data_IF_726439751989
#
_entry.id   IF_726439751989
#
_cell.length_a   1.000
_cell.length_b   1.000
_cell.length_c   1.000
_cell.angle_alpha   90.00
_cell.angle_beta   90.00
_cell.angle_gamma   90.00
#
_symmetry.space_group_name_H-M   'P 1'
#
loop_
_entity.id
_entity.type
_entity.pdbx_description
1 polymer ?
#
# COMPACT_ATOMS: atom_id res chain seq x y z
N UNK A 1 -35.41 6.46 -19.96
CA UNK A 1 -35.03 8.05 -20.86
C UNK A 1 -33.38 8.41 -20.68
N UNK A 2 -33.29 8.83 -19.60
CA UNK A 2 -32.16 9.96 -19.00
C UNK A 2 -30.36 8.34 -18.96
N UNK A 3 -30.61 7.21 -18.48
CA UNK A 3 -29.47 6.44 -19.14
C UNK A 3 -28.92 6.27 -20.50
N UNK A 4 -29.95 6.58 -21.43
CA UNK A 4 -29.33 6.37 -22.99
C UNK A 4 -28.74 7.31 -23.74
N UNK A 5 -29.15 8.46 -22.75
CA UNK A 5 -28.50 10.01 -23.38
C UNK A 5 -27.18 10.39 -22.31
N UNK A 6 -27.22 9.57 -21.34
CA UNK A 6 -25.61 9.95 -20.17
C UNK A 6 -25.04 8.68 -20.95
N UNK A 7 -25.56 7.21 -21.62
CA UNK A 7 -24.44 6.63 -22.63
C UNK A 7 -23.82 7.29 -23.84
N UNK A 8 -25.12 8.32 -24.57
CA UNK A 8 -24.55 9.11 -25.42
C UNK A 8 -23.73 10.58 -24.80
N UNK A 9 -23.90 10.53 -24.17
CA UNK A 9 -22.76 11.86 -23.94
C UNK A 9 -21.40 11.28 -23.13
N UNK A 10 -21.47 9.70 -22.67
CA UNK A 10 -20.39 9.45 -22.15
C UNK A 10 -19.46 8.75 -23.76
N UNK A 11 -20.17 8.59 -24.22
CA UNK A 11 -19.28 8.15 -25.74
C UNK A 11 -19.29 9.01 -26.61
N UNK A 12 -19.81 10.11 -26.49
CA UNK A 12 -18.86 11.35 -27.20
C UNK A 12 -17.83 12.35 -26.44
N UNK A 13 -18.20 12.55 -25.08
CA UNK A 13 -17.01 12.79 -24.33
C UNK A 13 -16.16 12.24 -23.68
N UNK A 14 -16.90 11.05 -22.64
CA UNK A 14 -15.88 10.37 -21.94
C UNK A 14 -14.28 10.08 -22.23
N UNK A 15 -14.08 9.86 -23.11
CA UNK A 15 -12.30 9.55 -23.63
C UNK A 15 -11.60 10.84 -23.58
N UNK A 16 -12.13 11.97 -23.67
CA UNK A 16 -11.10 13.76 -23.02
C UNK A 16 -11.32 13.77 -21.96
N UNK A 17 -9.70 13.48 -21.19
CA UNK A 17 -10.21 14.44 -20.34
C UNK A 17 -9.50 16.01 -20.25
N UNK A 18 -10.71 16.63 -18.86
CA UNK A 18 -10.66 18.24 -19.23
C UNK A 18 -9.23 18.89 -19.39
N UNK A 19 -8.03 18.56 -19.50
CA UNK A 19 -6.58 18.47 -19.94
C UNK A 19 -6.47 18.33 -21.31
N UNK A 20 -7.25 17.53 -22.40
CA UNK A 20 -6.72 17.44 -23.43
C UNK A 20 -6.64 15.90 -23.78
N UNK A 21 -6.05 15.13 -22.57
CA UNK A 21 -5.04 13.64 -22.35
C UNK A 21 -6.29 12.86 -22.62
N UNK A 22 -6.38 11.44 -22.90
CA UNK A 22 -7.22 10.89 -23.15
C UNK A 22 -7.19 9.90 -21.54
N UNK A 23 -8.68 9.99 -21.36
CA UNK A 23 -9.41 9.40 -19.97
C UNK A 23 -9.35 7.91 -19.85
N UNK A 24 -8.50 7.15 -19.20
CA UNK A 24 -8.28 5.72 -19.08
C UNK A 24 -9.75 5.19 -18.72
N UNK A 25 -10.10 4.18 -19.46
CA UNK A 25 -11.85 3.33 -19.59
C UNK A 25 -12.02 3.27 -17.83
N UNK A 26 -11.78 2.98 -16.91
CA UNK A 26 -11.99 2.71 -16.00
C UNK A 26 -12.25 5.05 -15.36
N UNK A 27 -11.42 5.79 -15.77
CA UNK A 27 -12.52 6.68 -15.17
C UNK A 27 -13.69 7.19 -16.15
N UNK A 28 -13.86 7.01 -17.05
CA UNK A 28 -15.20 6.86 -17.75
C UNK A 28 -16.09 6.04 -17.10
N UNK A 29 -16.13 4.89 -16.76
CA UNK A 29 -16.62 3.98 -16.00
C UNK A 29 -17.58 4.18 -14.59
N UNK A 30 -16.19 5.01 -14.17
CA UNK A 30 -16.39 5.27 -12.87
C UNK A 30 -17.11 6.65 -12.87
N UNK A 31 -17.31 7.37 -13.92
CA UNK A 31 -17.58 8.64 -14.17
C UNK A 31 -18.81 7.97 -14.56
N UNK A 32 -19.53 7.27 -15.18
CA UNK A 32 -20.66 7.27 -15.74
C UNK A 32 -21.72 6.52 -14.33
N UNK A 33 -20.54 5.59 -13.44
CA UNK A 33 -21.18 5.18 -12.91
C UNK A 33 -21.86 5.86 -11.23
N UNK A 34 -21.14 6.88 -11.22
CA UNK A 34 -21.29 8.00 -10.37
C UNK A 34 -22.02 8.89 -10.74
N UNK A 35 -22.47 9.33 -11.43
CA UNK A 35 -23.45 9.89 -12.36
C UNK A 35 -24.88 9.70 -12.35
N UNK A 36 -24.62 7.79 -12.56
CA UNK A 36 -25.93 7.21 -12.65
C UNK A 36 -26.60 7.09 -11.10
N UNK A 37 -25.15 6.38 -10.26
CA UNK A 37 -26.49 6.81 -8.74
C UNK A 37 -26.77 7.64 -8.63
N UNK A 38 -25.91 9.20 -8.73
CA UNK A 38 -26.59 10.19 -8.62
C UNK A 38 -27.82 10.96 -8.87
N UNK A 39 -28.20 10.87 -9.99
CA UNK A 39 -29.26 10.62 -10.88
C UNK A 39 -30.33 9.64 -10.56
N UNK A 40 -30.14 8.23 -10.13
CA UNK A 40 -30.95 7.50 -9.23
C UNK A 40 -31.30 8.04 -8.15
N UNK A 41 -30.62 8.71 -7.25
CA UNK A 41 -30.96 9.25 -6.00
C UNK A 41 -31.52 10.45 -6.00
N UNK A 42 -31.32 11.12 -6.82
CA UNK A 42 -32.32 12.27 -7.38
C UNK A 42 -33.64 12.02 -7.08
N UNK A 43 -33.67 10.68 -8.15
CA UNK A 43 -35.21 10.62 -8.55
C UNK A 43 -35.92 9.95 -7.44
N UNK A 44 -35.13 9.32 -6.27
CA UNK A 44 -35.85 9.07 -5.13
C UNK A 44 -35.85 10.13 -4.09
N UNK A 45 -34.95 11.18 -4.35
CA UNK A 45 -35.44 12.56 -3.35
C UNK A 45 -36.02 13.19 -3.87
N UNK A 46 -37.08 12.76 -5.11
CA UNK A 46 -37.86 13.85 -5.78
C UNK A 46 -38.18 14.13 -6.95
N UNK A 47 -36.71 14.62 -7.66
CA UNK A 47 -36.26 15.53 -8.61
C UNK A 47 -36.37 14.49 -9.88
N UNK A 48 -36.65 14.06 -10.36
CA UNK A 48 -37.59 13.28 -11.66
C UNK A 48 -36.30 13.65 -12.80
N UNK A 49 -35.04 13.96 -13.06
CA UNK A 49 -34.38 14.17 -14.06
C UNK A 49 -34.74 13.37 -15.34
N UNK A 50 -35.16 14.15 -16.47
CA UNK A 50 -35.15 13.45 -17.48
C UNK A 50 -33.88 13.12 -18.42
N UNK A 51 -33.27 14.04 -18.76
CA UNK A 51 -31.64 14.51 -19.67
C UNK A 51 -30.89 14.92 -18.07
N UNK A 52 -29.88 14.00 -18.04
CA UNK A 52 -28.77 14.35 -17.30
C UNK A 52 -28.03 16.31 -17.57
N UNK A 53 -28.12 16.44 -18.71
CA UNK A 53 -27.35 17.75 -18.73
C UNK A 53 -28.83 19.03 -18.02
N UNK A 54 -29.32 18.39 -17.33
CA UNK A 54 -30.58 19.13 -16.60
C UNK A 54 -29.74 19.27 -15.11
N UNK A 55 -29.25 18.38 -14.86
CA UNK A 55 -27.96 18.56 -13.90
C UNK A 55 -27.28 19.77 -13.57
N UNK A 56 -28.15 19.99 -12.20
CA UNK A 56 -27.41 21.89 -11.72
C UNK A 56 -27.12 21.68 -10.61
N UNK A 57 -26.68 23.12 -9.66
CA UNK A 57 -26.30 23.21 -8.50
C UNK A 57 -27.07 22.51 -7.56
N UNK A 58 -28.52 22.89 -7.53
CA UNK A 58 -29.41 22.64 -6.82
C UNK A 58 -29.73 21.04 -6.35
N UNK A 59 -28.91 20.20 -7.40
CA UNK A 59 -29.26 18.46 -7.16
C UNK A 59 -27.80 18.47 -6.62
N UNK A 60 -26.82 19.14 -6.99
CA UNK A 60 -25.52 18.24 -6.41
C UNK A 60 -25.38 19.10 -4.63
N UNK A 61 -25.88 20.38 -4.87
CA UNK A 61 -26.69 20.71 -2.95
C UNK A 61 -27.49 19.56 -2.51
N UNK A 62 -28.33 19.13 -3.28
CA UNK A 62 -29.27 18.26 -2.32
C UNK A 62 -28.28 16.78 -2.14
N UNK A 63 -27.97 16.31 -3.68
CA UNK A 63 -26.50 15.14 -3.07
C UNK A 63 -25.92 15.03 -2.01
N UNK A 64 -24.77 16.30 -1.71
CA UNK A 64 -24.41 16.50 -0.60
C UNK A 64 -24.95 16.38 0.58
N UNK A 65 -25.82 17.06 0.88
CA UNK A 65 -26.81 16.80 2.23
C UNK A 65 -27.20 15.84 2.36
N UNK A 66 -27.78 14.91 1.56
CA UNK A 66 -28.40 13.61 1.54
C UNK A 66 -27.27 12.34 2.14
N UNK A 67 -26.64 12.56 1.12
CA UNK A 67 -24.60 11.91 1.61
C UNK A 67 -24.66 12.20 2.95
N UNK A 68 -24.37 13.05 3.20
CA UNK A 68 -24.05 13.74 4.76
C UNK A 68 -25.04 13.42 5.41
N UNK A 69 -25.77 13.99 5.70
CA UNK A 69 -26.81 14.06 6.99
C UNK A 69 -28.13 12.90 7.31
N UNK A 70 -28.32 12.30 5.49
CA UNK A 70 -29.11 11.02 6.05
C UNK A 70 -28.08 9.60 5.69
N UNK A 71 -27.07 9.39 4.45
CA UNK A 71 -26.46 8.53 4.39
C UNK A 71 -25.28 8.14 4.92
N UNK A 72 -24.92 9.16 5.85
CA UNK A 72 -23.20 9.06 6.31
C UNK A 72 -22.23 8.49 5.62
N UNK A 73 -22.18 8.91 4.40
CA UNK A 73 -21.29 8.28 3.64
C UNK A 73 -19.94 8.99 4.34
N UNK A 74 -18.66 8.24 4.41
CA UNK A 74 -17.45 8.51 4.35
C UNK A 74 -17.21 10.04 3.43
N UNK A 75 -16.74 11.07 4.13
CA UNK A 75 -15.81 12.14 3.28
C UNK A 75 -15.54 11.56 2.28
N UNK A 76 -14.07 11.17 2.52
CA UNK A 76 -13.75 10.60 0.80
C UNK A 76 -14.25 10.36 -0.50
N UNK A 77 -15.39 8.91 0.15
CA UNK A 77 -16.73 9.28 -1.07
C UNK A 77 -16.98 10.18 -1.45
N UNK A 78 -17.93 10.85 -0.73
CA UNK A 78 -18.56 12.28 -1.28
C UNK A 78 -17.48 13.33 -1.77
N UNK A 79 -16.16 13.31 -1.65
CA UNK A 79 -15.48 14.24 -2.54
C UNK A 79 -14.58 13.42 -3.66
N UNK A 80 -15.17 12.11 -3.63
CA UNK A 80 -14.39 11.40 -4.68
C UNK A 80 -16.15 11.49 -5.94
N UNK A 81 -16.77 11.61 -5.56
CA UNK A 81 -18.31 11.15 -6.18
C UNK A 81 -18.53 12.74 -6.82
N UNK A 82 -17.80 13.81 -6.10
CA UNK A 82 -18.21 15.80 -6.28
C UNK A 82 -16.84 15.79 -7.72
N UNK A 83 -15.71 14.86 -7.23
CA UNK A 83 -14.53 14.99 -8.73
C UNK A 83 -15.44 14.43 -9.85
N UNK A 84 -16.15 13.50 -9.83
CA UNK A 84 -16.45 12.75 -11.19
C UNK A 84 -17.70 13.76 -11.51
N UNK A 85 -18.63 14.00 -10.59
CA UNK A 85 -19.82 15.26 -11.04
C UNK A 85 -18.95 16.38 -11.72
N UNK A 86 -18.28 16.98 -11.04
CA UNK A 86 -17.45 17.67 -11.71
C UNK A 86 -16.54 17.77 -13.05
N UNK A 87 -16.21 16.30 -13.30
CA UNK A 87 -15.44 16.36 -14.39
C UNK A 87 -16.59 15.83 -15.73
N UNK A 88 -18.01 15.18 -15.27
CA UNK A 88 -19.13 15.03 -16.42
C UNK A 88 -20.15 16.28 -16.43
N UNK A 89 -20.08 17.64 -15.29
CA UNK A 89 -20.29 18.79 -16.03
C UNK A 89 -19.43 19.67 -16.87
N UNK A 90 -18.12 19.39 -16.84
CA UNK A 90 -17.13 20.12 -17.16
C UNK A 90 -17.32 19.54 -18.92
N UNK A 91 -17.74 18.14 -19.29
CA UNK A 91 -17.80 17.78 -20.79
C UNK A 91 -18.97 17.96 -21.21
N UNK A 92 -20.36 18.94 -20.27
CA UNK A 92 -21.60 19.34 -20.48
C UNK A 92 -20.78 20.71 -21.37
N UNK A 93 -20.08 21.23 -21.00
CA UNK A 93 -19.55 23.06 -21.10
C UNK A 93 -20.36 23.82 -19.54
N UNK A 94 -20.16 23.07 -18.73
CA UNK A 94 -20.56 23.49 -17.40
C UNK A 94 -19.23 23.64 -16.53
N UNK A 95 -18.41 24.24 -16.77
CA UNK A 95 -16.82 24.11 -15.67
C UNK A 95 -17.81 24.81 -14.58
N UNK A 96 -17.10 24.46 -13.20
CA UNK A 96 -17.54 25.42 -11.82
C UNK A 96 -18.42 25.17 -11.53
N UNK A 97 -19.70 24.55 -12.54
CA UNK A 97 -21.00 24.32 -11.45
C UNK A 97 -20.81 23.25 -10.50
N UNK A 98 -19.81 22.39 -10.57
CA UNK A 98 -19.60 21.41 -8.89
C UNK A 98 -19.10 22.48 -7.86
N UNK A 99 -19.02 23.36 -6.98
CA UNK A 99 -18.51 23.79 -6.26
C UNK A 99 -17.29 22.68 -5.35
N UNK A 100 -16.51 23.38 -4.54
CA UNK A 100 -16.08 22.38 -3.26
C UNK A 100 -17.27 21.96 -2.67
N UNK A 101 -16.67 20.91 -1.59
CA UNK A 101 -17.44 20.40 -0.24
C UNK A 101 -17.86 21.36 0.46
N UNK A 102 -17.03 21.85 0.76
CA UNK A 102 -17.38 23.31 2.23
C UNK A 102 -19.00 24.05 1.75
N UNK A 103 -18.66 24.21 0.55
CA UNK A 103 -20.28 25.27 0.22
C UNK A 103 -21.37 24.71 0.26
N UNK A 104 -21.30 23.03 0.01
CA UNK A 104 -22.52 22.62 0.30
C UNK A 104 -23.22 22.24 1.51
N UNK A 105 -22.05 22.63 2.75
CA UNK A 105 -21.96 21.80 4.01
C UNK A 105 -21.59 23.38 5.03
N UNK A 106 -22.15 23.90 4.67
CA UNK A 106 -21.31 25.62 5.61
C UNK A 106 -21.93 25.61 6.88
N UNK A 107 -22.60 24.53 7.45
CA UNK A 107 -22.81 25.08 9.51
C UNK A 107 -21.79 23.41 9.45
N UNK A 108 -20.66 22.70 8.86
CA UNK A 108 -20.57 21.76 9.57
C UNK A 108 -18.96 22.84 9.51
N UNK A 109 -18.35 21.96 10.76
CA UNK A 109 -16.92 21.97 11.07
C UNK A 109 -15.97 21.69 10.02
N UNK A 110 -15.27 22.71 9.45
CA UNK A 110 -14.43 22.35 8.00
C UNK A 110 -13.46 21.57 8.45
N UNK A 111 -12.96 21.32 10.05
CA UNK A 111 -12.18 19.92 9.76
C UNK A 111 -12.49 18.69 9.79
N UNK A 112 -14.14 18.57 10.02
CA UNK A 112 -14.95 17.01 9.58
C UNK A 112 -14.99 16.98 8.21
N UNK A 113 -14.63 18.18 7.42
CA UNK A 113 -14.30 17.83 5.89
C UNK A 113 -13.38 17.92 4.94
N UNK A 114 -12.30 17.40 6.06
CA UNK A 114 -10.95 17.27 5.51
C UNK A 114 -10.39 15.71 5.32
N UNK A 115 -9.81 15.28 4.47
CA UNK A 115 -9.44 14.28 4.41
C UNK A 115 -8.10 13.63 4.60
N UNK A 116 -7.77 13.20 5.68
CA UNK A 116 -6.03 12.82 5.92
C UNK A 116 -6.09 11.93 5.30
N UNK A 117 -4.85 11.68 4.36
CA UNK A 117 -4.40 10.65 3.64
C UNK A 117 -3.01 9.94 4.11
N UNK A 118 -2.43 10.60 4.84
CA UNK A 118 -1.20 9.76 5.66
C UNK A 118 -2.10 8.90 6.80
N UNK A 119 -1.43 7.65 6.58
CA UNK A 119 -1.54 6.31 7.43
C UNK A 119 -1.49 6.42 9.04
N UNK A 120 -2.24 6.11 9.79
CA UNK A 120 -2.34 6.07 11.07
C UNK A 120 -1.48 5.12 11.88
N UNK A 121 -2.52 4.20 11.30
CA UNK A 121 -1.52 2.50 11.70
C UNK A 121 -1.63 1.81 10.43
N UNK A 122 -0.09 0.93 10.45
CA UNK A 122 -0.31 0.19 9.70
C UNK A 122 -0.73 -0.41 8.59
N UNK A 123 -0.45 -0.59 7.43
CA UNK A 123 -1.79 -1.71 6.65
C UNK A 123 -0.64 -3.26 6.04
N UNK A 124 0.51 -2.79 6.39
CA UNK A 124 1.19 -4.17 6.29
C UNK A 124 0.61 -5.39 7.17
N UNK A 125 1.01 -6.43 5.98
CA UNK A 125 0.29 -7.59 6.43
C UNK A 125 0.73 -8.38 7.80
N UNK A 126 2.34 -7.94 8.32
CA UNK A 126 2.97 -8.16 9.28
C UNK A 126 2.63 -7.48 10.92
N UNK A 127 2.37 -5.96 10.58
CA UNK A 127 1.59 -5.36 11.58
C UNK A 127 0.02 -5.79 11.60
N UNK A 128 -0.26 -7.04 11.33
CA UNK A 128 -1.82 -7.37 11.56
C UNK A 128 -2.06 -9.10 12.05
N UNK A 129 -0.50 -9.17 12.24
CA UNK A 129 -0.44 -10.38 12.86
C UNK A 129 0.09 -11.93 11.99
N UNK A 130 0.22 -11.47 10.67
CA UNK A 130 0.10 -12.52 9.86
C UNK A 130 1.96 -13.06 8.96
N UNK A 131 1.64 -14.20 10.02
CA UNK A 131 3.69 -14.96 9.16
C UNK A 131 3.90 -14.94 7.79
N UNK A 132 4.09 -14.12 7.06
CA UNK A 132 4.30 -14.51 5.86
C UNK A 132 5.44 -15.46 5.53
N UNK A 133 5.79 -16.09 5.83
CA UNK A 133 6.49 -17.23 5.86
C UNK A 133 5.68 -18.28 5.71
N UNK A 134 4.94 -18.85 6.73
CA UNK A 134 3.92 -19.99 6.64
C UNK A 134 2.75 -19.29 5.63
N UNK A 135 2.37 -18.21 5.55
CA UNK A 135 1.35 -17.20 5.06
C UNK A 135 1.96 -18.01 3.63
N UNK A 136 2.91 -17.40 2.81
CA UNK A 136 3.21 -17.64 1.56
C UNK A 136 2.83 -19.71 1.10
N UNK A 137 3.30 -20.07 2.14
CA UNK A 137 3.16 -21.93 1.84
C UNK A 137 1.87 -21.85 1.78
N UNK A 138 1.07 -21.70 1.98
CA UNK A 138 -0.63 -21.58 2.28
C UNK A 138 -1.12 -21.25 0.93
N UNK A 139 -0.52 -20.16 0.56
CA UNK A 139 -0.94 -19.36 -0.59
C UNK A 139 -0.29 -20.34 -1.98
N UNK A 140 0.78 -20.88 -1.82
CA UNK A 140 1.22 -21.48 -2.84
C UNK A 140 0.49 -22.76 -3.35
N UNK A 141 0.28 -23.62 -2.02
CA UNK A 141 -0.35 -25.04 -2.21
C UNK A 141 -1.63 -24.54 -2.51
N UNK A 142 -2.21 -23.14 -2.58
CA UNK A 142 -3.66 -23.07 -3.50
C UNK A 142 -3.38 -22.63 -5.01
N UNK A 143 -2.39 -22.04 -5.00
CA UNK A 143 -2.56 -20.81 -6.51
C UNK A 143 -0.95 -20.42 -6.40
N UNK A 144 0.33 -21.20 -7.04
CA UNK A 144 1.35 -21.03 -6.83
C UNK A 144 1.36 -19.72 -7.58
N UNK A 145 0.87 -19.20 -8.67
CA UNK A 145 0.86 -18.23 -9.68
C UNK A 145 0.66 -16.83 -8.97
N UNK A 146 -0.11 -16.55 -7.74
CA UNK A 146 -0.46 -15.90 -6.76
C UNK A 146 0.53 -16.02 -5.77
N UNK A 147 1.32 -16.41 -5.39
CA UNK A 147 1.76 -16.62 -4.33
C UNK A 147 3.53 -16.26 -5.14
N UNK A 148 3.59 -16.17 -6.32
CA UNK A 148 4.57 -15.75 -6.64
C UNK A 148 4.42 -14.06 -6.49
N UNK A 149 3.17 -13.93 -7.41
CA UNK A 149 2.92 -12.01 -7.18
C UNK A 149 3.23 -11.45 -6.44
N UNK A 150 2.36 -12.46 -4.65
CA UNK A 150 2.48 -11.69 -3.90
C UNK A 150 3.81 -11.28 -3.44
N UNK A 151 4.95 -12.19 -3.11
CA UNK A 151 6.16 -12.37 -3.49
C UNK A 151 6.84 -10.75 -3.83
N UNK A 152 6.26 -10.93 -5.43
CA UNK A 152 6.96 -9.64 -6.03
C UNK A 152 6.21 -8.49 -5.39
N UNK A 153 4.76 -8.34 -4.81
CA UNK A 153 4.08 -7.15 -4.32
C UNK A 153 4.99 -6.66 -2.98
N UNK A 154 5.53 -7.30 -2.53
CA UNK A 154 6.13 -7.29 -0.74
C UNK A 154 7.63 -6.79 -1.35
N UNK A 155 8.31 -7.53 -2.29
CA UNK A 155 9.69 -7.37 -2.28
C UNK A 155 10.00 -6.12 -3.30
N UNK A 156 8.81 -5.63 -4.74
CA UNK A 156 9.23 -4.69 -5.02
C UNK A 156 8.29 -3.70 -5.09
N UNK A 157 7.03 -3.96 -4.37
CA UNK A 157 6.21 -2.86 -3.86
C UNK A 157 5.30 -2.56 -5.22
N UNK A 158 5.16 -3.72 -6.21
CA UNK A 158 4.47 -3.43 -7.20
C UNK A 158 2.99 -3.75 -7.20
N UNK A 159 1.98 -2.70 -8.19
CA UNK A 159 0.50 -2.72 -7.83
C UNK A 159 0.31 -4.13 -8.54
N UNK A 160 -0.96 -4.76 -8.11
CA UNK A 160 -1.84 -5.40 -8.68
C UNK A 160 -1.64 -5.71 -10.43
N UNK A 161 -2.04 -4.91 -10.53
CA UNK A 161 -2.00 -4.44 -12.53
C UNK A 161 -0.49 -4.97 -12.43
N UNK A 162 0.41 -4.25 -12.19
CA UNK A 162 1.66 -4.60 -12.61
C UNK A 162 2.35 -5.67 -12.21
N UNK A 163 1.95 -6.28 -11.24
CA UNK A 163 2.15 -7.68 -11.05
C UNK A 163 1.99 -8.51 -12.20
N UNK A 164 0.66 -8.47 -12.30
CA UNK A 164 -0.19 -9.66 -13.49
C UNK A 164 0.42 -9.32 -14.93
N UNK A 165 1.00 -8.29 -15.35
CA UNK A 165 1.78 -8.04 -16.44
C UNK A 165 3.35 -8.30 -15.83
N UNK A 166 3.82 -8.99 -14.82
CA UNK A 166 5.38 -9.12 -15.06
C UNK A 166 5.86 -10.16 -15.43
N UNK A 167 7.13 -9.57 -16.04
CA UNK A 167 7.45 -10.83 -16.50
C UNK A 167 9.09 -10.65 -16.09
N UNK A 168 9.23 -11.81 -15.10
CA UNK A 168 10.48 -11.74 -14.17
C UNK A 168 11.61 -11.62 -15.02
N UNK A 169 11.86 -12.30 -15.48
CA UNK A 169 12.98 -12.81 -16.67
C UNK A 169 13.56 -11.20 -17.43
N UNK A 170 12.54 -10.81 -18.02
CA UNK A 170 12.80 -9.55 -19.14
C UNK A 170 12.99 -8.21 -17.94
N UNK A 171 12.51 -7.94 -17.00
CA UNK A 171 12.37 -7.04 -15.95
C UNK A 171 13.65 -7.03 -15.14
N UNK A 172 14.23 -7.98 -15.20
CA UNK A 172 15.78 -7.91 -13.78
C UNK A 172 16.60 -7.31 -14.82
N UNK A 173 17.24 -6.22 -14.52
CA UNK A 173 18.25 -5.55 -15.16
C UNK A 173 19.33 -5.65 -13.82
N UNK A 174 19.17 -6.72 -13.47
CA UNK A 174 20.55 -6.99 -12.39
C UNK A 174 20.42 -5.94 -10.86
N UNK A 175 20.49 -4.76 -11.16
CA UNK A 175 20.60 -3.99 -9.91
C UNK A 175 19.11 -3.12 -9.65
N UNK A 176 18.09 -3.38 -10.54
CA UNK A 176 16.96 -2.84 -10.10
C UNK A 176 15.77 -3.43 -11.10
N UNK A 177 14.85 -3.96 -10.43
CA UNK A 177 13.62 -5.04 -11.23
C UNK A 177 12.90 -3.37 -12.28
N UNK A 178 12.55 -3.46 -13.45
CA UNK A 178 11.72 -2.29 -14.28
C UNK A 178 10.76 -2.75 -14.74
N UNK A 179 9.97 -1.60 -13.88
CA UNK A 179 8.21 -1.51 -14.97
C UNK A 179 8.30 -0.84 -15.74
N UNK A 180 8.11 -2.00 -17.22
CA UNK A 180 8.08 -1.19 -18.55
C UNK A 180 6.93 0.15 -18.87
N UNK A 181 7.00 0.93 -19.74
CA UNK A 181 6.18 1.57 -20.44
C UNK A 181 5.04 1.29 -20.44
N UNK A 182 3.50 1.46 -20.45
CA UNK A 182 2.30 1.31 -20.53
C UNK A 182 2.21 0.06 -19.20
N UNK A 183 3.20 0.00 -18.47
CA UNK A 183 2.50 -1.19 -17.30
C UNK A 183 2.17 -0.73 -16.15
N UNK A 184 2.82 0.41 -15.48
CA UNK A 184 2.44 1.38 -14.25
C UNK A 184 1.28 1.93 -14.52
N UNK A 185 0.88 2.46 -13.54
CA UNK A 185 -0.39 2.94 -13.45
C UNK A 185 -0.30 4.50 -13.98
N UNK A 186 -1.57 4.29 -14.88
CA UNK A 186 -1.08 5.83 -15.96
C UNK A 186 -0.29 5.60 -17.09
N UNK A 187 0.25 4.48 -17.64
CA UNK A 187 1.65 4.23 -18.37
C UNK A 187 2.69 4.21 -18.24
N UNK A 188 2.99 4.89 -16.77
CA UNK A 188 4.13 5.39 -16.36
C UNK A 188 5.34 4.27 -15.80
N UNK A 189 6.61 4.60 -16.02
CA UNK A 189 7.63 3.77 -15.69
C UNK A 189 8.40 3.98 -14.60
N UNK A 190 9.10 3.11 -14.18
CA UNK A 190 9.46 3.24 -12.77
C UNK A 190 10.92 1.95 -13.09
N UNK A 191 12.12 2.53 -12.22
CA UNK A 191 13.44 1.59 -11.72
C UNK A 191 13.12 1.01 -10.50
N UNK A 192 12.83 -0.44 -9.89
CA UNK A 192 13.00 -0.01 -8.79
C UNK A 192 13.96 -0.75 -8.09
N UNK A 193 14.69 -0.41 -7.13
CA UNK A 193 16.13 -0.50 -6.83
C UNK A 193 16.40 -2.28 -6.27
N UNK A 194 17.39 -2.72 -6.27
CA UNK A 194 17.24 -4.17 -5.65
C UNK A 194 18.33 -3.46 -5.02
N UNK A 195 18.05 -2.95 -3.51
CA UNK A 195 19.12 -3.18 -2.15
C UNK A 195 19.40 -3.74 -1.29
N UNK A 196 18.89 -5.12 -1.27
CA UNK A 196 18.99 -6.00 -0.40
C UNK A 196 18.88 -7.65 -1.11
N UNK A 197 19.67 -8.50 -0.70
CA UNK A 197 19.94 -10.04 -0.98
C UNK A 197 18.71 -10.80 -0.69
N UNK A 198 17.14 -10.42 -0.19
CA UNK A 198 16.13 -10.73 -0.18
C UNK A 198 15.56 -10.32 -0.70
N UNK A 199 15.97 -9.29 -1.53
CA UNK A 199 14.76 -8.67 -3.20
C UNK A 199 15.40 -9.53 -4.07
N UNK A 200 16.95 -9.58 -4.13
CA UNK A 200 17.61 -10.45 -5.04
C UNK A 200 17.14 -11.92 -4.94
N UNK A 201 17.02 -12.76 -3.89
CA UNK A 201 16.62 -14.07 -3.69
C UNK A 201 14.82 -14.04 -3.74
N UNK A 202 14.10 -13.22 -3.90
CA UNK A 202 12.92 -13.61 -3.86
C UNK A 202 12.69 -13.31 -5.48
N UNK A 203 13.35 -12.21 -5.96
CA UNK A 203 12.80 -12.46 -7.60
C UNK A 203 13.83 -13.37 -8.27
N UNK A 204 15.02 -14.10 -7.83
CA UNK A 204 15.51 -15.35 -7.70
C UNK A 204 14.36 -16.58 -8.08
N UNK A 205 14.06 -16.36 -6.75
CA UNK A 205 12.95 -17.52 -6.79
C UNK A 205 12.02 -17.61 -7.42
N UNK A 206 11.47 -16.49 -7.52
CA UNK A 206 10.18 -16.79 -8.62
C UNK A 206 10.65 -16.34 -10.10
N UNK A 207 11.80 -16.32 -10.14
CA UNK A 207 12.33 -16.62 -11.78
C UNK A 207 12.85 -17.93 -11.80
N UNK A 208 13.21 -18.81 -11.22
CA UNK A 208 13.37 -20.40 -11.16
C UNK A 208 11.72 -21.39 -11.19
N UNK A 209 10.74 -20.41 -11.31
CA UNK A 209 9.16 -20.99 -10.69
C UNK A 209 8.52 -20.58 -12.22
N UNK A 210 8.87 -19.92 -13.03
CA UNK A 210 7.74 -19.27 -14.07
C UNK A 210 8.81 -19.26 -15.66
N UNK A 211 8.36 -20.07 -16.64
CA UNK A 211 8.85 -19.83 -18.07
C UNK A 211 9.72 -18.93 -17.91
N UNK A 212 10.54 -18.65 -18.99
CA UNK A 212 11.12 -17.49 -19.85
C UNK A 212 10.00 -16.72 -20.39
N UNK A 213 10.20 -15.41 -20.73
CA UNK A 213 9.25 -14.48 -21.27
C UNK A 213 7.51 -14.82 -21.45
N UNK A 214 7.38 -15.11 -19.69
CA UNK A 214 6.03 -15.12 -19.85
C UNK A 214 5.72 -14.57 -18.09
N UNK A 215 4.75 -13.52 -18.57
CA UNK A 215 3.90 -12.74 -17.74
C UNK A 215 3.67 -13.66 -16.33
N UNK A 216 3.50 -13.00 -15.16
CA UNK A 216 3.13 -13.29 -14.03
C UNK A 216 1.14 -13.82 -14.45
N UNK A 217 0.87 -13.25 -14.91
CA UNK A 217 -0.90 -13.42 -15.12
C UNK A 217 -1.10 -14.81 -15.66
N UNK A 218 -2.26 -15.00 -15.01
CA UNK A 218 -2.32 -16.59 -15.39
C UNK A 218 -2.80 -16.42 -16.96
N UNK A 219 -2.77 -17.13 -17.93
CA UNK A 219 -2.72 -17.25 -19.40
C UNK A 219 -3.72 -17.26 -20.31
N UNK A 220 -4.44 -18.57 -19.20
CA UNK A 220 -5.55 -19.00 -19.73
C UNK A 220 -6.83 -18.93 -18.71
N UNK A 221 -8.29 -18.28 -19.07
CA UNK A 221 -9.18 -18.10 -18.59
C UNK A 221 -9.66 -19.59 -18.17
N UNK A 222 -10.65 -20.16 -17.28
CA UNK A 222 -11.57 -21.40 -17.14
C UNK A 222 -12.00 -21.99 -18.33
N UNK A 223 -12.23 -21.40 -19.17
CA UNK A 223 -13.21 -21.42 -20.73
C UNK A 223 -12.04 -22.10 -21.48
N UNK A 224 -10.35 -21.87 -20.89
CA UNK A 224 -9.27 -22.05 -22.06
C UNK A 224 -8.87 -21.37 -22.84
N UNK A 225 -9.68 -19.84 -23.03
CA UNK A 225 -9.32 -19.34 -23.80
C UNK A 225 -8.22 -18.21 -23.14
N UNK A 226 -7.28 -17.93 -23.72
CA UNK A 226 -6.26 -16.46 -23.37
C UNK A 226 -7.32 -15.62 -22.75
N UNK A 227 -6.35 -15.61 -21.13
CA UNK A 227 -7.12 -14.27 -20.16
C UNK A 227 -7.40 -13.23 -20.54
N UNK A 228 -8.24 -12.55 -20.14
CA UNK A 228 -8.11 -11.05 -20.65
C UNK A 228 -7.58 -10.27 -19.46
N UNK A 229 -6.52 -8.91 -19.28
CA UNK A 229 -6.40 -8.34 -17.80
C UNK A 229 -7.19 -8.50 -17.06
N UNK A 230 -8.46 -8.11 -17.28
CA UNK A 230 -9.64 -8.27 -16.57
C UNK A 230 -10.37 -9.31 -15.79
N UNK A 231 -10.36 -10.71 -16.61
CA UNK A 231 -10.12 -11.38 -16.08
C UNK A 231 -9.08 -12.00 -15.23
N UNK A 232 -8.21 -11.87 -15.07
CA UNK A 232 -6.42 -12.11 -14.19
C UNK A 232 -7.09 -10.92 -13.39
N UNK A 233 -7.07 -9.97 -13.20
CA UNK A 233 -7.53 -9.14 -12.54
C UNK A 233 -9.09 -9.89 -10.84
N UNK A 234 -10.12 -9.72 -11.51
CA UNK A 234 -10.85 -10.78 -10.84
C UNK A 234 -10.60 -12.20 -10.47
N UNK A 235 -9.92 -12.77 -11.16
CA UNK A 235 -8.88 -14.30 -10.45
C UNK A 235 -8.20 -13.89 -9.44
N UNK A 236 -7.14 -13.09 -9.27
CA UNK A 236 -6.68 -12.57 -7.89
C UNK A 236 -7.90 -11.79 -6.93
N UNK A 237 -8.63 -11.17 -7.77
CA UNK A 237 -9.53 -10.50 -6.48
C UNK A 237 -10.01 -11.33 -5.62
N UNK A 238 -10.73 -12.80 -6.79
CA UNK A 238 -11.32 -13.69 -6.02
C UNK A 238 -10.28 -14.81 -5.01
N UNK A 239 -9.43 -15.22 -5.66
CA UNK A 239 -8.19 -15.92 -5.04
C UNK A 239 -7.92 -15.54 -3.73
N UNK A 240 -7.92 -14.22 -3.80
CA UNK A 240 -7.82 -13.10 -2.13
C UNK A 240 -8.67 -13.35 -1.15
N UNK A 241 -9.63 -13.14 -1.64
CA UNK A 241 -11.22 -13.05 -1.18
C UNK A 241 -11.28 -14.45 -0.68
N UNK A 242 -11.12 -15.46 -0.86
CA UNK A 242 -11.38 -16.85 -0.81
C UNK A 242 -10.06 -17.52 0.30
N UNK A 243 -9.08 -16.69 0.12
CA UNK A 243 -8.00 -17.09 1.36
C UNK A 243 -8.11 -15.95 2.71
N UNK A 244 -9.33 -15.40 2.69
CA UNK A 244 -9.55 -14.20 3.72
C UNK A 244 -9.23 -12.92 3.93
N UNK A 245 -8.01 -12.40 2.27
CA UNK A 245 -7.50 -10.99 2.56
C UNK A 245 -8.27 -10.35 1.83
N UNK A 246 -9.24 -9.92 3.04
CA UNK A 246 -10.04 -9.30 2.88
C UNK A 246 -10.16 -8.12 4.12
N UNK A 247 -10.55 -6.79 4.18
CA UNK A 247 -10.89 -6.05 4.87
C UNK A 247 -11.68 -6.68 6.87
N UNK A 248 -12.41 -6.99 6.07
CA UNK A 248 -13.69 -7.45 7.05
C UNK A 248 -13.29 -9.21 7.49
N UNK A 249 -11.94 -10.07 7.18
CA UNK A 249 -11.77 -10.85 7.52
C UNK A 249 -9.89 -10.92 8.09
N UNK A 250 -9.35 -10.24 7.18
CA UNK A 250 -8.12 -10.23 7.98
C UNK A 250 -7.45 -8.79 8.53
N UNK A 251 -8.41 -7.92 8.43
CA UNK A 251 -8.24 -6.51 8.44
C UNK A 251 -7.42 -5.87 6.95
N UNK A 252 -6.63 -6.93 6.53
CA UNK A 252 -5.67 -6.14 4.73
C UNK A 252 -6.69 -6.74 4.08
N UNK A 253 -5.29 -6.35 3.00
CA UNK A 253 -5.43 -7.07 1.54
C UNK A 253 -4.63 -6.82 0.34
N UNK A 254 -4.52 -7.77 -0.58
CA UNK A 254 -3.42 -7.49 -1.36
C UNK A 254 -2.24 -6.18 -1.39
N UNK A 255 -3.01 -5.26 -1.21
CA UNK A 255 -2.33 -3.33 -1.41
C UNK A 255 -1.74 -3.40 -0.32
N UNK A 256 -1.68 -4.18 1.33
CA UNK A 256 -1.21 -4.02 1.91
C UNK A 256 0.29 -4.36 2.15
N UNK A 257 0.48 -5.55 1.33
CA UNK A 257 1.90 -5.77 0.58
C UNK A 257 2.96 -4.47 -0.16
N UNK A 258 2.49 -4.23 -0.24
CA UNK A 258 2.70 -2.80 -1.17
C UNK A 258 3.16 -1.62 0.12
N UNK A 259 2.22 -1.84 0.75
CA UNK A 259 2.27 -0.23 2.52
C UNK A 259 3.43 -1.42 3.30
N UNK A 260 3.86 -2.62 3.34
CA UNK A 260 4.67 -3.13 4.04
C UNK A 260 6.44 -3.26 2.98
N UNK A 261 6.09 -3.42 1.68
CA UNK A 261 7.06 -2.84 1.20
C UNK A 261 7.86 -1.28 1.29
N UNK A 262 7.14 -0.69 1.43
CA UNK A 262 7.01 0.73 1.73
C UNK A 262 7.47 1.00 3.00
N UNK A 263 7.10 0.39 3.95
CA UNK A 263 7.69 0.58 5.43
C UNK A 263 9.24 -0.18 5.55
N UNK A 264 9.19 -1.35 4.99
CA UNK A 264 10.54 -2.70 4.71
C UNK A 264 11.75 -1.29 3.97
N UNK A 265 11.30 -1.15 2.95
CA UNK A 265 11.94 -0.25 1.66
C UNK A 265 12.55 0.96 2.63
N UNK A 266 11.95 1.99 3.84
CA UNK A 266 12.22 2.66 4.15
C UNK A 266 13.09 2.33 5.30
N UNK A 267 13.10 1.24 5.72
CA UNK A 267 13.84 0.85 6.52
C UNK A 267 15.38 0.69 6.18
N UNK A 268 15.28 -0.08 5.19
CA UNK A 268 16.38 0.00 4.44
C UNK A 268 17.12 1.16 4.25
N UNK A 269 16.44 2.09 3.79
CA UNK A 269 16.50 3.44 3.21
C UNK A 269 17.28 4.12 4.89
N UNK A 270 17.31 3.71 6.31
CA UNK A 270 17.11 4.02 7.42
C UNK A 270 16.18 5.09 8.13
N UNK A 271 15.34 5.29 7.44
CA UNK A 271 13.85 6.03 8.08
C UNK A 271 13.33 4.52 8.65
N UNK A 272 12.73 5.22 9.68
CA UNK A 272 11.89 4.67 10.83
C UNK A 272 10.19 5.24 10.01
N UNK A 273 9.25 4.22 9.72
CA UNK A 273 8.06 4.36 9.55
C UNK A 273 7.43 4.73 10.78
N UNK A 274 6.45 6.47 10.58
CA UNK A 274 5.47 6.62 11.42
C UNK A 274 4.50 5.68 11.52
N UNK A 275 4.13 4.64 10.73
CA UNK A 275 3.55 3.30 11.20
C UNK A 275 3.96 2.26 11.68
N UNK A 276 5.33 2.57 12.07
CA UNK A 276 5.61 1.06 12.84
C UNK A 276 6.51 2.01 13.75
N UNK A 277 6.13 3.34 14.48
CA UNK A 277 6.39 4.12 15.88
C UNK A 277 7.83 4.95 15.84
N UNK A 278 8.13 5.51 14.40
CA UNK A 278 9.11 6.46 14.03
C UNK A 278 8.60 7.96 14.61
N UNK A 279 9.53 8.28 15.11
CA UNK A 279 9.05 9.74 15.55
C UNK A 279 9.54 10.97 14.88
N UNK A 280 9.06 11.76 14.79
CA UNK A 280 9.21 12.99 14.12
C UNK A 280 10.52 13.71 14.92
N UNK A 281 11.53 14.13 14.00
CA UNK A 281 12.52 14.75 14.27
C UNK A 281 13.92 13.58 13.99
N UNK A 282 13.79 12.41 13.45
CA UNK A 282 14.19 11.15 12.55
C UNK A 282 15.91 11.75 12.64
N UNK A 283 16.23 12.69 11.73
CA UNK A 283 17.35 12.29 11.21
C UNK A 283 17.31 14.15 10.29
N UNK A 284 18.25 14.59 9.79
CA UNK A 284 18.32 15.95 9.31
C UNK A 284 17.04 15.84 7.93
N UNK A 285 16.21 17.33 8.18
CA UNK A 285 15.14 17.31 7.44
C UNK A 285 15.72 17.10 5.72
N UNK A 286 16.81 17.94 5.02
CA UNK A 286 17.58 17.35 3.54
C UNK A 286 17.45 16.03 3.54
N UNK A 287 18.13 15.68 4.31
CA UNK A 287 18.66 13.93 4.51
C UNK A 287 17.10 13.50 4.64
N UNK A 288 16.28 13.50 5.25
CA UNK A 288 14.64 12.81 5.08
C UNK A 288 13.61 13.02 4.25
N UNK A 289 14.16 14.26 3.46
CA UNK A 289 13.61 14.35 1.96
C UNK A 289 14.13 13.63 1.04
N UNK A 290 15.82 13.69 1.14
CA UNK A 290 16.11 12.28 0.19
C UNK A 290 15.71 11.53 0.01
N UNK A 291 15.91 10.60 1.55
CA UNK A 291 15.11 9.50 1.68
C UNK A 291 13.88 8.96 1.45
N UNK A 292 12.77 10.46 1.57
CA UNK A 292 11.48 10.37 1.19
C UNK A 292 10.95 10.18 -0.30
N UNK A 293 12.22 11.00 -1.48
CA UNK A 293 12.35 10.74 -2.55
C UNK A 293 13.03 9.75 -3.33
N UNK A 294 13.46 8.52 -3.02
CA UNK A 294 13.89 7.90 -2.75
C UNK A 294 12.86 6.20 -3.19
N UNK A 295 12.15 6.58 -1.87
CA UNK A 295 11.00 6.25 -1.46
C UNK A 295 10.01 6.30 -2.71
N UNK A 296 9.64 7.22 -2.52
CA UNK A 296 8.82 7.90 -3.62
C UNK A 296 8.78 6.96 -5.10
N UNK A 297 9.65 7.45 -5.42
CA UNK A 297 10.50 6.95 -6.58
C UNK A 297 10.24 5.20 -7.09
N UNK A 298 11.08 4.74 -5.91
CA UNK A 298 10.56 3.36 -5.62
C UNK A 298 9.26 2.59 -5.70
N UNK A 299 8.38 3.45 -5.18
CA UNK A 299 6.77 3.45 -5.18
C UNK A 299 6.17 3.96 -6.80
N UNK A 300 7.07 4.56 -7.82
CA UNK A 300 6.51 5.17 -8.83
C UNK A 300 5.92 6.46 -8.42
N UNK A 301 6.39 7.43 -7.74
CA UNK A 301 5.23 9.19 -7.24
C UNK A 301 6.70 9.89 -7.71
N UNK A 302 6.35 10.75 -8.35
CA UNK A 302 7.35 12.12 -8.13
C UNK A 302 6.54 12.93 -7.28
N UNK A 303 5.85 12.58 -6.33
CA UNK A 303 5.76 13.66 -5.12
C UNK A 303 5.78 12.61 -3.73
N UNK A 304 6.28 13.35 -2.89
CA UNK A 304 7.01 12.38 -1.72
C UNK A 304 6.11 12.72 -0.78
N UNK A 305 4.91 13.57 -0.34
CA UNK A 305 3.62 13.48 0.14
C UNK A 305 2.56 12.12 0.08
N UNK A 306 3.02 11.11 -0.89
CA UNK A 306 1.97 10.21 -1.67
C UNK A 306 2.47 8.78 -0.94
N UNK A 307 3.85 9.00 -0.75
CA UNK A 307 4.42 7.93 0.43
C UNK A 307 3.64 7.55 1.84
N UNK A 308 3.29 8.90 2.58
CA UNK A 308 2.48 9.19 3.78
C UNK A 308 1.05 8.20 3.73
N UNK A 309 0.64 8.04 2.33
CA UNK A 309 -0.38 6.81 2.73
C UNK A 309 -0.25 5.59 3.10
N UNK A 310 1.15 5.13 3.01
CA UNK A 310 1.80 4.02 3.35
C UNK A 310 2.56 3.92 4.60
N UNK A 311 3.29 4.98 4.97
CA UNK A 311 4.23 5.32 5.82
C UNK A 311 4.23 6.26 6.90
N UNK A 312 3.24 6.45 7.07
CA UNK A 312 2.69 7.84 7.79
C UNK A 312 3.26 9.38 7.48
N UNK A 313 2.97 10.40 8.53
CA UNK A 313 3.47 11.31 8.24
C UNK A 313 4.67 11.48 9.45
N UNK A 314 6.10 12.25 8.95
CA UNK A 314 7.05 11.95 9.72
C UNK A 314 7.21 13.57 10.62
N UNK A 315 6.58 13.60 10.69
CA UNK A 315 6.38 15.41 11.32
C UNK A 315 7.21 16.35 10.73
N UNK A 316 6.94 17.48 11.65
CA UNK A 316 7.81 18.98 11.26
C UNK A 316 8.86 19.29 12.12
N UNK A 317 9.34 18.49 13.03
CA UNK A 317 9.27 18.67 14.27
C UNK A 317 11.35 18.41 14.22
N UNK A 318 12.03 19.20 14.36
CA UNK A 318 13.52 19.22 14.15
C UNK A 318 14.50 18.90 15.12
N UNK A 319 14.25 18.82 16.24
CA UNK A 319 15.07 18.31 17.14
C UNK A 319 15.10 16.81 17.84
N UNK A 320 16.38 16.12 17.27
CA UNK A 320 17.15 15.16 17.06
C UNK A 320 17.24 14.35 18.43
N UNK A 321 15.99 14.19 19.35
CA UNK A 321 16.36 13.60 20.38
C UNK A 321 16.39 11.65 20.58
N UNK A 322 16.51 11.38 19.06
CA UNK A 322 16.69 9.42 18.46
C UNK A 322 17.09 8.73 19.21
N UNK A 323 18.88 8.68 19.10
CA UNK A 323 19.31 7.78 19.46
C UNK A 323 19.76 6.77 21.00
N UNK A 324 19.15 7.83 21.71
CA UNK A 324 19.19 7.46 23.30
C UNK A 324 17.60 6.80 23.42
N UNK A 325 16.33 6.99 22.59
CA UNK A 325 15.11 6.38 22.96
C UNK A 325 15.55 4.90 21.61
N UNK A 326 16.25 5.03 20.66
CA UNK A 326 16.22 3.67 20.34
C UNK A 326 17.17 2.39 20.96
N UNK A 327 18.11 2.66 21.34
CA UNK A 327 18.86 1.81 22.88
C UNK A 327 17.97 1.43 23.48
N UNK A 328 17.33 2.62 24.01
CA UNK A 328 16.31 2.35 25.77
C UNK A 328 15.21 1.21 24.68
N UNK A 329 14.65 1.41 23.43
CA UNK A 329 13.15 0.63 23.42
C UNK A 329 14.01 -1.00 22.70
N UNK A 330 15.51 -1.15 22.61
CA UNK A 330 15.88 -2.38 22.27
C UNK A 330 16.09 -3.22 23.36
N UNK A 331 16.69 -2.47 24.29
CA UNK A 331 16.98 -2.88 25.88
C UNK A 331 15.59 -3.12 27.01
N UNK A 332 14.76 -2.55 26.82
CA UNK A 332 13.15 -2.61 27.36
C UNK A 332 13.20 -3.97 26.39
N UNK A 333 12.94 -4.46 25.34
CA UNK A 333 12.22 -5.58 24.63
C UNK A 333 13.25 -6.56 25.26
N UNK A 334 14.50 -6.69 25.08
CA UNK A 334 15.78 -7.36 25.55
C UNK A 334 15.46 -8.25 27.11
N UNK A 335 14.90 -7.53 27.94
CA UNK A 335 14.28 -7.70 29.23
C UNK A 335 12.84 -8.59 29.21
N UNK A 336 12.13 -8.48 28.16
CA UNK A 336 11.06 -9.05 28.17
C UNK A 336 11.20 -10.67 27.54
N UNK A 337 12.68 -10.64 27.08
CA UNK A 337 13.07 -12.18 26.26
C UNK A 337 13.24 -13.21 27.54
N UNK A 338 12.87 -14.15 27.55
CA UNK A 338 13.03 -15.09 28.35
C UNK A 338 14.44 -16.01 27.46
N UNK A 339 15.27 -15.76 27.12
CA UNK A 339 16.38 -17.00 26.63
C UNK A 339 16.52 -17.90 26.77
N UNK A 340 16.23 -18.59 28.11
CA UNK A 340 15.64 -20.16 28.31
C UNK A 340 15.23 -21.22 27.45
N UNK A 341 13.86 -20.47 26.93
CA UNK A 341 12.83 -20.87 26.13
C UNK A 341 13.31 -20.19 24.45
N UNK A 342 14.10 -20.01 23.76
CA UNK A 342 14.21 -19.22 22.71
C UNK A 342 15.04 -20.86 22.09
N UNK A 343 15.06 -21.02 20.88
CA UNK A 343 15.45 -22.13 19.89
C UNK A 343 16.75 -22.11 19.70
N UNK A 344 17.99 -22.73 19.55
CA UNK A 344 19.24 -22.77 19.84
C UNK A 344 18.91 -22.58 18.05
N UNK A 345 20.20 -21.45 18.22
CA UNK A 345 21.13 -20.57 16.44
C UNK A 345 21.97 -21.42 15.37
N UNK A 346 21.08 -21.56 14.44
CA UNK A 346 21.67 -23.12 13.55
C UNK A 346 23.12 -21.91 13.22
N UNK A 347 23.92 -22.99 13.15
CA UNK A 347 25.40 -22.57 12.92
C UNK A 347 25.26 -21.49 11.59
N UNK A 348 24.42 -21.82 10.54
CA UNK A 348 24.52 -20.93 9.18
C UNK A 348 24.16 -19.27 9.52
N UNK A 349 23.20 -19.56 10.52
CA UNK A 349 23.02 -17.92 11.25
C UNK A 349 23.55 -17.02 12.45
N UNK A 350 24.51 -17.92 12.67
CA UNK A 350 25.39 -17.86 14.22
C UNK A 350 26.62 -17.10 13.61
N UNK A 351 27.21 -16.86 12.51
CA UNK A 351 27.72 -15.87 12.34
C UNK A 351 27.36 -14.54 11.85
N UNK A 352 25.81 -14.19 11.29
CA UNK A 352 25.45 -13.36 11.29
C UNK A 352 24.65 -12.42 12.53
N UNK A 353 24.66 -13.44 13.39
CA UNK A 353 24.19 -13.41 14.74
C UNK A 353 25.02 -12.20 16.25
N UNK A 354 26.62 -12.98 15.86
CA UNK A 354 27.67 -12.16 15.99
C UNK A 354 27.94 -10.79 15.58
N UNK A 355 27.85 -10.79 14.17
CA UNK A 355 27.79 -9.48 13.98
C UNK A 355 27.23 -8.62 14.27
N UNK A 356 25.84 -8.80 14.00
CA UNK A 356 24.71 -7.99 14.76
C UNK A 356 25.03 -7.75 16.26
N UNK A 357 25.17 -8.73 17.16
CA UNK A 357 26.02 -8.50 18.25
C UNK A 357 27.52 -7.56 18.88
N UNK A 358 27.98 -7.53 17.71
CA UNK A 358 29.34 -6.51 17.39
C UNK A 358 29.05 -5.50 17.35
N UNK A 359 28.08 -4.96 16.58
CA UNK A 359 27.72 -4.05 16.06
C UNK A 359 26.31 -3.25 17.49
N UNK A 360 25.85 -3.98 18.30
CA UNK A 360 24.74 -3.58 19.29
C UNK A 360 26.17 -3.33 20.59
N UNK A 361 26.94 -4.15 20.81
CA UNK A 361 28.12 -4.11 21.51
C UNK A 361 28.66 -2.54 21.50
N UNK A 362 29.04 -2.39 20.20
CA UNK A 362 29.37 -0.84 19.77
C UNK A 362 28.87 0.00 20.34
N UNK A 363 27.65 0.24 20.38
CA UNK A 363 26.14 0.93 20.19
C UNK A 363 26.06 1.28 22.33
N UNK A 364 26.68 -0.10 22.99
CA UNK A 364 26.74 0.32 24.23
C UNK A 364 25.27 -0.86 24.79
N UNK A 365 24.58 -1.73 23.81
CA UNK A 365 23.92 -2.61 23.95
C UNK A 365 24.62 -3.87 24.43
N UNK A 366 24.35 -4.72 25.27
CA UNK A 366 24.50 -6.18 25.38
C UNK A 366 23.64 -6.73 25.39
N UNK A 367 23.49 -7.58 24.30
CA UNK A 367 22.42 -8.39 23.78
C UNK A 367 23.23 -10.23 23.34
N UNK A 368 22.45 -10.51 23.92
CA UNK A 368 22.87 -12.51 23.35
C UNK A 368 22.89 -13.12 21.68
N UNK A 369 23.41 -13.53 21.44
CA UNK A 369 23.08 -14.16 19.80
C UNK A 369 21.88 -15.07 19.57
N UNK A 370 21.23 -15.28 21.07
CA UNK A 370 19.77 -16.36 20.98
C UNK A 370 19.05 -14.64 20.74
N UNK A 371 19.26 -13.70 21.86
CA UNK A 371 18.35 -12.34 21.57
C UNK A 371 18.39 -12.18 20.12
N UNK A 372 19.66 -11.88 19.27
CA UNK A 372 19.44 -11.40 18.64
C UNK A 372 19.11 -12.17 17.49
N UNK A 373 19.06 -14.10 17.10
CA UNK A 373 18.42 -14.54 16.21
C UNK A 373 16.72 -13.98 16.46
N UNK A 374 16.24 -14.06 17.37
CA UNK A 374 14.59 -14.15 17.76
C UNK A 374 14.38 -12.52 17.02
N UNK A 375 14.87 -11.74 17.43
CA UNK A 375 14.73 -10.43 16.56
C UNK A 375 15.02 -10.02 15.02
N UNK A 376 16.45 -10.65 14.85
CA UNK A 376 16.42 -10.61 13.59
C UNK A 376 15.84 -11.62 12.57
N UNK A 377 15.19 -13.08 13.01
CA UNK A 377 14.32 -13.72 12.59
C UNK A 377 12.87 -12.76 12.29
N UNK A 378 12.40 -12.32 13.36
CA UNK A 378 11.01 -11.20 13.17
C UNK A 378 11.31 -10.63 11.71
N UNK A 379 12.48 -9.65 11.87
CA UNK A 379 12.77 -9.06 10.88
C UNK A 379 12.50 -9.91 9.44
N UNK A 380 13.57 -10.84 9.11
CA UNK A 380 13.37 -11.44 8.24
C UNK A 380 11.98 -12.30 7.71
N UNK A 381 11.45 -12.69 8.39
CA UNK A 381 9.58 -12.94 8.03
C UNK A 381 8.88 -11.85 7.89
N UNK A 382 9.18 -11.03 8.21
CA UNK A 382 8.77 -9.24 7.60
C UNK A 382 8.90 -9.11 5.96
N UNK A 383 10.13 -9.85 6.05
CA UNK A 383 10.12 -9.82 3.94
C UNK A 383 9.80 -10.90 3.55
N UNK A 384 9.43 -12.27 4.40
CA UNK A 384 8.89 -13.18 3.79
C UNK A 384 9.83 -14.29 3.32
N UNK A 385 10.95 -14.32 4.39
CA UNK A 385 11.77 -15.33 3.80
C UNK A 385 12.56 -15.62 5.37
N UNK A 386 12.83 -16.58 5.53
CA UNK A 386 13.00 -17.66 6.76
C UNK A 386 14.30 -16.71 7.51
N UNK A 387 15.03 -16.23 6.86
CA UNK A 387 16.55 -15.57 7.48
C UNK A 387 16.95 -14.28 6.01
N UNK A 388 17.22 -13.42 6.29
CA UNK A 388 17.85 -12.19 6.06
C UNK A 388 19.51 -12.14 6.34
N UNK A 389 20.30 -11.45 5.27
CA UNK A 389 21.95 -11.35 5.62
C UNK A 389 21.39 -9.94 6.44
N UNK A 390 22.41 -9.56 7.56
CA UNK A 390 22.21 -8.42 7.86
C UNK A 390 22.79 -7.66 7.14
N UNK A 391 22.61 -6.71 6.10
CA UNK A 391 23.10 -5.38 5.49
C UNK A 391 23.14 -4.11 5.27
N UNK A 392 21.98 -3.65 5.94
CA UNK A 392 21.98 -1.82 5.77
C UNK A 392 21.06 -1.99 7.29
N UNK A 393 21.62 -0.67 7.93
CA UNK A 393 20.52 -0.32 9.28
C UNK A 393 20.06 -0.85 10.18
N UNK A 394 20.64 -2.05 10.34
CA UNK A 394 19.94 -3.12 11.38
C UNK A 394 20.06 -2.73 12.90
N UNK A 395 20.29 -1.40 13.37
CA UNK A 395 19.67 -0.63 14.77
C UNK A 395 18.60 -0.41 14.79
N UNK A 396 17.90 0.39 13.32
CA UNK A 396 16.88 0.91 12.97
C UNK A 396 16.15 0.03 12.95
N UNK A 397 16.45 -1.54 11.85
CA UNK A 397 15.59 -2.50 12.19
C UNK A 397 15.69 -3.75 13.18
N UNK A 398 16.75 -3.76 14.16
CA UNK A 398 16.17 -3.78 15.52
C UNK A 398 15.10 -3.78 16.54
N UNK A 399 15.25 -1.94 16.43
CA UNK A 399 14.13 -1.21 17.37
C UNK A 399 12.82 -1.37 17.05
N UNK A 400 12.33 -1.39 15.70
CA UNK A 400 11.42 -1.82 15.41
C UNK A 400 10.52 -3.42 15.79
N UNK A 401 11.85 -3.93 15.54
CA UNK A 401 11.35 -5.71 15.88
C UNK A 401 10.73 -5.34 17.42
N UNK A 402 11.88 -4.78 17.98
CA UNK A 402 12.07 -4.99 19.39
C UNK A 402 10.42 -3.78 20.23
N UNK A 403 10.03 -2.66 19.47
CA UNK A 403 9.27 -2.38 19.36
C UNK A 403 7.58 -3.13 19.26
N UNK A 404 7.62 -3.72 17.47
CA UNK A 404 6.69 -4.46 18.01
C UNK A 404 6.81 -5.92 19.21
N UNK A 405 7.68 -6.02 19.56
CA UNK A 405 7.90 -7.49 20.59
C UNK A 405 7.21 -6.67 21.99
N UNK A 406 7.25 -5.82 22.20
CA UNK A 406 6.90 -4.76 23.22
C UNK A 406 5.12 -4.95 23.65
N UNK A 407 4.53 -4.23 22.18
CA UNK A 407 3.36 -4.40 21.66
C UNK A 407 2.49 -5.27 21.77
N UNK A 408 3.37 -6.74 21.49
CA UNK A 408 2.46 -8.38 21.32
C UNK A 408 2.47 -8.60 23.23
N UNK A 409 3.19 -8.07 23.88
CA UNK A 409 3.78 -8.57 25.32
C UNK A 409 2.33 -7.64 26.13
N UNK A 410 2.24 -6.40 25.39
CA UNK A 410 1.05 -5.62 26.35
C UNK A 410 -0.09 -6.00 25.85
N UNK A 411 -0.56 -6.31 24.54
CA UNK A 411 -1.73 -6.74 24.04
C UNK A 411 -1.75 -8.18 25.04
N UNK A 412 -1.02 -8.84 25.42
CA UNK A 412 -1.62 -10.27 25.99
C UNK A 412 -1.82 -10.11 27.30
N UNK A 413 -1.34 -9.13 28.18
CA UNK A 413 -1.58 -8.35 29.44
C UNK A 413 -2.83 -8.04 30.00
N UNK A 414 -3.19 -7.35 28.80
CA UNK A 414 -4.51 -6.64 28.39
C UNK A 414 -5.57 -7.50 28.19
N UNK A 415 -5.11 -9.05 28.19
CA UNK A 415 -6.39 -10.38 27.31
C UNK A 415 -6.49 -10.89 28.48
N UNK A 416 -5.71 -11.26 29.68
CA UNK A 416 -5.41 -11.70 30.92
C UNK A 416 -6.53 -11.06 32.04
#
# INVERSE_FOLDING_TARGET
MWKKILDEIMGKFGAVRCNGKVASERTQTLTKEVVSASIRRLHELGYKIQDPRNLGERHIFVLVNDSWHTKHKKIKTVQNELSRLRVFCTMLGKPGMVGPLEKYLPNVDPKLLVVRTAALTSKSWSEHGIDLVSKFQEIDERDLRLGLMLRLELGFGLRREEVLKCDPHTQDFGHYLQVFPGQGKGGRWRNIPIISEAQRATLDFVKSRVPKNQALGWEYAPSGKVASLDQNIRRYENLMAALGFTKADAGVTGHGLRAQFAENHSLLLGMMPPTLGGLPGQMARDELQSRQTRLAQALGHDRNTIVNAYVGSFGNNTTIAQAESAIEHIKRALNLIETANLPPVTIERMRDCFRIQDLMAALGVQISHVQVHELWQARSRRHGVAWMKPEHEIGVALEVEALALMKQFSTKKEGE
#
